data_IF_545320170095
#
_entry.id   IF_545320170095
#
_cell.length_a   1.000
_cell.length_b   1.000
_cell.length_c   1.000
_cell.angle_alpha   90.00
_cell.angle_beta   90.00
_cell.angle_gamma   90.00
#
_symmetry.space_group_name_H-M   'P 1'
#
loop_
_entity.id
_entity.type
_entity.pdbx_description
1 polymer ?
#
# COMPACT_ATOMS: atom_id res chain seq x y z
N UNK A 1 -10.18 9.25 10.21
CA UNK A 1 -9.88 10.42 8.67
C UNK A 1 -11.51 10.74 8.74
N UNK A 2 -10.61 12.18 8.75
CA UNK A 2 -12.09 12.37 7.77
C UNK A 2 -12.27 12.34 6.65
N UNK A 3 -13.73 12.51 6.25
CA UNK A 3 -13.92 12.08 4.69
C UNK A 3 -12.99 13.04 3.70
N UNK A 4 -12.54 14.05 3.47
CA UNK A 4 -11.58 14.37 2.92
C UNK A 4 -10.28 13.89 2.58
N UNK A 5 -9.97 13.83 3.63
CA UNK A 5 -8.61 12.55 3.67
C UNK A 5 -8.73 11.36 3.30
N UNK A 6 -9.63 10.39 3.49
CA UNK A 6 -10.84 9.34 2.96
C UNK A 6 -10.05 9.45 1.05
N UNK A 7 -10.75 10.45 0.80
CA UNK A 7 -10.78 10.65 -0.56
C UNK A 7 -9.53 11.13 -1.18
N UNK A 8 -8.96 12.00 -0.58
CA UNK A 8 -7.84 12.34 -1.08
C UNK A 8 -6.56 10.71 -0.95
N UNK A 9 -6.65 9.89 -0.07
CA UNK A 9 -6.27 8.59 0.15
C UNK A 9 -6.54 7.26 -0.53
N UNK A 10 -7.90 7.99 -1.06
CA UNK A 10 -8.33 6.85 -2.06
C UNK A 10 -8.12 7.05 -3.71
N UNK A 11 -6.83 8.28 -3.66
CA UNK A 11 -6.19 8.84 -5.00
C UNK A 11 -5.32 8.92 -4.68
N UNK A 12 -4.02 8.10 -4.15
CA UNK A 12 -3.19 8.63 -3.53
C UNK A 12 -2.22 8.52 -4.78
N UNK A 13 -1.00 9.33 -4.98
CA UNK A 13 0.41 9.69 -5.69
C UNK A 13 1.43 8.70 -5.31
N UNK A 14 1.71 7.33 -5.80
CA UNK A 14 2.35 6.62 -5.17
C UNK A 14 3.99 7.05 -5.57
N UNK A 15 4.59 7.52 -4.47
CA UNK A 15 6.23 7.86 -4.41
C UNK A 15 7.29 6.54 -4.44
N UNK A 16 8.60 6.82 -4.93
CA UNK A 16 9.33 6.08 -4.65
C UNK A 16 9.76 6.31 -3.01
N UNK A 17 10.28 7.12 -2.88
CA UNK A 17 10.75 7.30 -1.46
C UNK A 17 12.05 7.02 -1.41
N UNK A 18 12.41 6.54 -0.09
CA UNK A 18 13.97 5.66 -0.10
C UNK A 18 14.05 4.88 -1.22
N UNK A 19 15.13 5.01 -2.13
CA UNK A 19 15.50 4.07 -3.50
C UNK A 19 16.19 2.83 -2.38
N UNK A 20 16.77 2.81 -1.59
CA UNK A 20 17.05 1.83 -1.00
C UNK A 20 16.55 0.60 -0.37
N UNK A 21 15.63 1.54 0.16
CA UNK A 21 14.10 0.62 0.79
C UNK A 21 13.19 0.10 -0.06
N UNK A 22 12.81 0.76 -0.96
CA UNK A 22 12.28 0.66 -1.99
C UNK A 22 12.70 -0.41 -3.04
N UNK A 23 13.67 -0.41 -3.55
CA UNK A 23 14.40 -1.69 -3.49
C UNK A 23 14.16 -2.91 -3.18
N UNK A 24 14.41 -2.69 -1.97
CA UNK A 24 14.41 -4.33 -1.16
C UNK A 24 12.84 -4.56 -1.21
N UNK A 25 12.09 -3.85 -1.05
CA UNK A 25 10.67 -4.07 -0.90
C UNK A 25 9.79 -4.31 -2.35
N UNK A 26 10.64 -4.01 -3.09
CA UNK A 26 10.05 -4.13 -4.44
C UNK A 26 10.20 -5.51 -4.91
N UNK A 27 11.72 -5.98 -4.53
CA UNK A 27 12.44 -7.18 -4.78
C UNK A 27 11.27 -8.28 -3.45
N UNK A 28 11.27 -7.88 -2.56
CA UNK A 28 11.03 -8.91 -1.57
C UNK A 28 9.28 -9.33 -1.58
N UNK A 29 8.65 -8.52 -2.92
CA UNK A 29 6.99 -8.11 -2.81
C UNK A 29 6.53 -8.10 -4.16
N UNK A 30 7.18 -7.95 -4.92
CA UNK A 30 6.83 -7.49 -6.82
C UNK A 30 6.06 -8.60 -7.12
N UNK A 31 6.44 -10.12 -6.58
CA UNK A 31 5.62 -11.35 -6.36
C UNK A 31 4.14 -11.51 -6.30
N UNK A 32 3.97 -10.23 -4.94
CA UNK A 32 2.64 -10.58 -4.61
C UNK A 32 1.97 -9.54 -5.29
N UNK A 33 2.31 -8.59 -5.53
CA UNK A 33 1.67 -7.35 -6.68
C UNK A 33 1.28 -7.76 -7.91
N UNK A 34 2.69 -8.76 -8.56
CA UNK A 34 2.34 -9.38 -9.61
C UNK A 34 1.05 -10.19 -9.53
N UNK A 35 0.82 -11.45 -8.35
CA UNK A 35 -0.32 -12.17 -8.14
C UNK A 35 -1.29 -11.39 -8.48
N UNK A 36 -1.77 -10.22 -7.12
CA UNK A 36 -2.57 -9.66 -7.39
C UNK A 36 -3.10 -8.35 -8.81
N UNK A 37 -2.09 -8.13 -9.06
CA UNK A 37 -2.59 -7.28 -10.16
C UNK A 37 -2.29 -8.13 -12.03
N UNK A 38 -2.06 -9.30 -11.46
CA UNK A 38 -2.03 -9.89 -13.04
C UNK A 38 -0.93 -9.88 -13.91
N UNK A 39 -0.13 -8.56 -13.04
CA UNK A 39 1.16 -7.94 -14.01
C UNK A 39 2.46 -8.94 -13.70
N UNK A 40 3.46 -8.71 -14.23
CA UNK A 40 4.82 -8.75 -14.39
C UNK A 40 5.84 -8.06 -14.39
N UNK A 41 6.32 -7.73 -13.56
CA UNK A 41 7.42 -7.15 -13.18
C UNK A 41 8.79 -7.50 -13.10
N UNK A 42 9.39 -7.37 -14.32
CA UNK A 42 10.97 -7.71 -14.10
C UNK A 42 12.36 -7.02 -13.20
N UNK A 43 12.69 -5.63 -13.39
CA UNK A 43 13.78 -5.39 -13.14
C UNK A 43 13.50 -3.42 -12.45
N UNK A 44 12.96 -3.74 -11.40
CA UNK A 44 13.32 -1.78 -10.30
C UNK A 44 13.90 -0.64 -11.56
N UNK A 45 14.57 -0.59 -12.16
CA UNK A 45 15.29 -0.05 -12.86
C UNK A 45 13.87 0.68 -14.26
N UNK A 46 13.46 -0.51 -14.80
CA UNK A 46 12.46 -0.52 -15.76
C UNK A 46 11.22 -0.22 -15.41
N UNK A 47 10.99 -1.15 -14.50
CA UNK A 47 9.65 -1.42 -14.09
C UNK A 47 9.29 -0.64 -12.59
N UNK A 48 9.83 -0.29 -12.00
CA UNK A 48 9.66 0.34 -10.70
C UNK A 48 8.89 1.90 -10.89
N UNK A 49 8.96 2.24 -12.21
CA UNK A 49 7.66 3.73 -11.43
C UNK A 49 6.41 2.87 -12.23
N UNK A 50 6.13 1.98 -12.97
CA UNK A 50 5.51 0.99 -13.80
C UNK A 50 4.80 0.43 -12.36
N UNK A 51 5.46 -0.31 -11.63
CA UNK A 51 4.88 -0.48 -10.18
C UNK A 51 4.12 0.26 -8.93
N UNK A 52 4.63 1.54 -8.97
CA UNK A 52 3.97 2.35 -7.91
C UNK A 52 2.82 3.34 -9.15
N UNK A 53 2.88 3.22 -9.93
CA UNK A 53 1.45 3.74 -11.37
C UNK A 53 0.66 2.41 -11.26
N UNK A 54 0.63 1.25 -11.12
CA UNK A 54 -0.56 0.50 -11.05
C UNK A 54 -0.89 0.32 -9.96
N UNK A 55 0.20 0.19 -8.70
CA UNK A 55 -0.44 0.22 -7.28
C UNK A 55 -1.29 1.27 -7.21
N UNK A 56 -0.88 2.71 -7.63
CA UNK A 56 -1.73 4.09 -7.63
C UNK A 56 -3.00 3.98 -8.53
N UNK A 57 -3.30 2.89 -9.57
CA UNK A 57 -4.12 2.96 -10.06
C UNK A 57 -5.23 1.64 -9.68
N UNK A 58 -4.48 1.05 -8.85
CA UNK A 58 -5.12 -0.69 -8.37
C UNK A 58 -6.06 0.41 -6.97
N UNK A 59 -5.35 1.15 -6.70
CA UNK A 59 -6.14 2.10 -4.99
C UNK A 59 -7.51 2.81 -6.19
N UNK A 60 -7.26 3.52 -6.80
CA UNK A 60 -7.98 4.35 -7.86
C UNK A 60 -8.94 3.48 -8.16
N UNK A 61 -8.97 2.60 -9.18
CA UNK A 61 -9.86 1.36 -9.51
C UNK A 61 -11.07 0.66 -8.50
N UNK A 62 -10.28 0.67 -6.99
CA UNK A 62 -10.95 -0.04 -6.42
C UNK A 62 -10.67 -1.34 -5.91
N UNK A 63 -9.29 -1.73 -6.46
CA UNK A 63 -8.78 -2.97 -6.31
C UNK A 63 -8.31 -3.10 -5.03
N UNK A 64 -7.41 -1.99 -4.33
CA UNK A 64 -6.88 -1.72 -2.93
C UNK A 64 -8.28 -0.62 -2.08
N UNK A 65 -8.64 -1.27 -1.38
CA UNK A 65 -9.47 -0.63 -0.52
C UNK A 65 -8.79 0.05 0.58
N UNK A 66 -8.74 1.15 0.58
CA UNK A 66 -8.40 1.66 2.13
C UNK A 66 -9.44 1.30 3.01
N UNK A 67 -8.33 0.78 4.29
CA UNK A 67 -8.85 -0.03 5.18
C UNK A 67 -8.66 1.43 6.56
N UNK A 68 -7.77 2.22 6.75
CA UNK A 68 -7.69 2.81 7.84
C UNK A 68 -5.95 3.47 7.50
N UNK A 69 -5.56 4.20 8.78
CA UNK A 69 -4.02 4.52 8.86
C UNK A 69 -3.92 3.60 9.89
N UNK A 70 -2.48 2.99 9.92
CA UNK A 70 -1.79 2.45 11.66
C UNK A 70 -0.32 2.28 11.58
N UNK A 71 0.48 1.36 12.37
CA UNK A 71 1.82 1.27 11.90
C UNK A 71 2.09 -0.37 11.70
N UNK A 72 3.52 -0.54 11.25
CA UNK A 72 3.36 -1.43 11.07
C UNK A 72 4.02 -2.66 12.22
N UNK A 73 5.22 -1.60 13.28
CA UNK A 73 5.07 -1.99 14.46
C UNK A 73 5.09 -0.39 15.59
N UNK A 74 5.26 -1.05 16.92
CA UNK A 74 5.48 -0.31 18.28
C UNK A 74 6.19 0.71 17.65
N UNK A 75 6.17 2.33 17.66
CA UNK A 75 7.31 3.08 16.84
C UNK A 75 7.58 3.68 15.54
N UNK A 76 6.62 2.95 15.13
CA UNK A 76 7.30 3.34 13.56
C UNK A 76 5.94 4.15 13.07
N UNK A 77 6.25 5.01 12.01
CA UNK A 77 5.33 6.43 11.82
C UNK A 77 4.20 5.40 10.85
N UNK A 78 2.86 6.11 11.19
CA UNK A 78 1.40 5.79 10.41
C UNK A 78 1.53 6.42 9.13
N UNK A 79 1.12 5.32 8.76
CA UNK A 79 0.99 4.91 7.03
C UNK A 79 -0.66 4.32 6.81
N UNK A 80 -0.93 4.87 5.73
CA UNK A 80 -1.88 4.70 4.97
C UNK A 80 -2.01 2.96 4.65
N UNK A 81 -3.36 2.61 4.88
CA UNK A 81 -3.42 1.03 4.48
C UNK A 81 -4.11 0.83 3.87
N UNK A 82 -3.69 0.36 2.44
CA UNK A 82 -4.55 -0.57 1.84
C UNK A 82 -4.61 -1.77 1.19
N UNK A 83 -6.02 -2.76 1.27
CA UNK A 83 -6.21 -4.04 1.29
C UNK A 83 -6.99 -4.31 -0.06
N UNK A 84 -6.46 -5.75 -0.83
CA UNK A 84 -7.60 -5.85 -1.60
C UNK A 84 -5.92 -7.41 -2.61
N UNK A 85 -7.22 -7.85 -3.19
CA UNK A 85 -6.58 -9.28 -3.81
C UNK A 85 -5.75 -9.84 -3.19
N UNK A 86 -5.59 -10.33 -1.48
CA UNK A 86 -4.93 -10.64 -0.73
C UNK A 86 -3.73 -10.40 -0.57
N UNK A 87 -3.51 -9.24 -0.82
CA UNK A 87 -2.31 -8.39 -0.47
C UNK A 87 -2.56 -6.81 0.42
N UNK A 88 -1.79 -6.67 1.26
CA UNK A 88 -1.90 -5.46 2.14
C UNK A 88 -0.61 -4.26 1.58
N UNK A 89 -1.34 -2.91 0.72
CA UNK A 89 -0.41 -2.33 0.83
C UNK A 89 -0.20 -1.14 1.59
N UNK A 90 1.41 -0.62 1.87
CA UNK A 90 0.92 0.10 3.09
C UNK A 90 1.72 1.58 2.16
N UNK A 91 1.42 2.21 2.39
CA UNK A 91 1.87 3.70 2.20
C UNK A 91 1.77 4.67 3.19
N UNK A 92 3.42 5.26 3.18
CA UNK A 92 3.49 6.39 3.91
C UNK A 92 2.38 7.81 3.95
N UNK A 93 2.49 8.39 4.45
CA UNK A 93 1.48 9.49 4.78
C UNK A 93 1.46 10.64 3.54
N UNK A 94 2.60 11.11 3.55
CA UNK A 94 3.63 11.56 1.93
C UNK A 94 3.36 10.72 0.73
N UNK A 95 2.36 9.55 0.51
CA UNK A 95 2.23 9.13 -0.30
C UNK A 95 3.15 7.94 -1.14
N UNK A 96 4.40 8.27 -0.02
CA UNK A 96 5.73 7.32 -0.59
C UNK A 96 5.20 5.82 -0.15
N UNK A 97 5.81 4.81 -1.01
CA UNK A 97 5.56 3.49 -0.87
C UNK A 97 6.30 2.82 0.30
N UNK A 98 5.78 2.38 1.07
CA UNK A 98 6.68 1.53 2.29
C UNK A 98 6.67 0.12 2.01
N UNK A 99 5.49 -0.66 2.05
CA UNK A 99 5.94 -2.01 1.88
C UNK A 99 4.50 -2.62 1.27
N UNK A 100 4.58 -3.36 0.72
CA UNK A 100 3.12 -4.98 0.31
C UNK A 100 3.46 -5.99 1.20
N UNK A 101 2.08 -6.60 1.49
CA UNK A 101 2.46 -7.52 2.52
C UNK A 101 1.25 -8.78 1.75
N UNK A 102 1.43 -9.71 2.36
CA UNK A 102 0.42 -10.54 2.17
C UNK A 102 -1.34 -10.56 3.59
N UNK A 103 -2.19 -9.99 3.18
CA UNK A 103 -3.80 -10.06 3.71
C UNK A 103 -3.90 -11.12 4.31
N UNK A 104 -3.86 -10.72 5.85
CA UNK A 104 -4.34 -12.11 6.60
C UNK A 104 -2.89 -13.03 6.90
N UNK A 105 -1.94 -13.00 6.59
CA UNK A 105 -0.11 -13.02 7.16
C UNK A 105 0.55 -12.25 8.02
N UNK A 106 1.52 -13.12 8.67
CA UNK A 106 2.78 -12.80 9.61
C UNK A 106 2.85 -11.43 9.83
N UNK A 107 2.93 -10.13 9.01
CA UNK A 107 3.46 -9.12 9.60
C UNK A 107 2.20 -8.40 9.43
N UNK A 108 1.20 -8.67 8.15
CA UNK A 108 -0.55 -8.40 8.48
C UNK A 108 -1.34 -8.21 9.29
N UNK A 109 -1.01 -9.39 10.63
CA UNK A 109 -1.95 -9.49 11.41
C UNK A 109 -1.25 -8.41 12.96
N UNK A 110 0.10 -8.32 12.89
CA UNK A 110 0.88 -7.32 13.48
C UNK A 110 0.33 -6.03 13.09
N UNK A 111 0.18 -5.45 12.17
CA UNK A 111 -0.61 -4.22 12.15
C UNK A 111 -1.15 -3.33 13.04
N UNK A 112 -0.81 -2.41 13.80
CA UNK A 112 -1.62 -1.71 14.58
C UNK A 112 -2.19 -0.26 13.81
N UNK A 113 -3.53 -0.84 13.97
CA UNK A 113 -4.92 0.59 13.68
C UNK A 113 -4.49 1.47 14.04
N UNK A 114 -4.54 2.53 13.73
CA UNK A 114 -4.46 3.77 14.85
C UNK A 114 -5.91 4.73 14.25
N UNK A 115 -6.18 4.79 13.06
CA UNK A 115 -7.38 5.32 12.50
C UNK A 115 -7.80 4.40 11.54
N UNK A 116 -8.96 3.70 11.90
CA UNK A 116 -9.90 3.44 10.67
C UNK A 116 -10.67 4.36 9.83
N UNK A 117 -10.80 3.82 8.53
CA UNK A 117 -11.70 4.25 7.60
C UNK A 117 -12.78 4.27 8.55
N UNK A 118 -14.28 5.05 8.49
CA UNK A 118 -15.26 5.40 9.07
C UNK A 118 -16.42 4.03 7.97
N UNK A 119 -16.63 3.25 7.96
CA UNK A 119 -17.41 2.33 7.06
C UNK A 119 -18.40 3.24 6.97
N UNK A 120 -18.60 3.41 6.13
CA UNK A 120 -20.13 4.02 5.66
C UNK A 120 -21.27 3.66 6.32
N UNK A 121 -21.77 3.98 7.44
CA UNK A 121 -23.00 4.17 7.89
C UNK A 121 -23.77 3.37 6.80
N UNK A 122 -24.44 2.19 6.45
CA UNK A 122 -25.40 1.55 5.97
C UNK A 122 -26.80 2.20 6.39
#
# INVERSE_FOLDING_TARGET
>A
MTPEEVEAARKPSVAEGDKKKFKAHFLKHKKLIEDALGKKYQKLKEDGPRFREDIAKAIKDGEFELVGKGTLKKDEPEGLIYRGKGVTVVLHEDGSFWTALESGQAMDKSIIFTKKVPKPKK
#
